data_IF_696183503872
#
_entry.id   IF_696183503872
#
_cell.length_a   1.000
_cell.length_b   1.000
_cell.length_c   1.000
_cell.angle_alpha   90.00
_cell.angle_beta   90.00
_cell.angle_gamma   90.00
#
_symmetry.space_group_name_H-M   'P 1'
#
loop_
_entity.id
_entity.type
_entity.pdbx_description
1 polymer ?
#
# COMPACT_ATOMS: atom_id res chain seq x y z
N UNK A 1 17.43 40.12 27.70
CA UNK A 1 17.17 40.11 26.48
C UNK A 1 18.47 38.97 26.09
N UNK A 2 17.79 37.90 25.40
CA UNK A 2 18.33 36.53 25.31
C UNK A 2 19.37 37.23 23.96
N UNK A 3 20.55 37.19 23.84
CA UNK A 3 21.15 37.07 22.82
C UNK A 3 21.63 35.72 22.23
N UNK A 4 20.79 36.23 21.29
CA UNK A 4 20.91 35.18 19.97
C UNK A 4 21.89 35.42 19.54
N UNK A 5 23.05 34.98 19.54
CA UNK A 5 24.72 34.63 18.71
C UNK A 5 24.00 33.71 17.12
N UNK A 6 24.71 34.89 15.97
CA UNK A 6 24.04 34.17 15.00
C UNK A 6 24.42 32.65 14.78
N UNK A 7 25.43 31.90 15.57
CA UNK A 7 25.82 30.60 15.75
C UNK A 7 24.37 29.72 16.38
N UNK A 8 23.73 29.92 17.47
CA UNK A 8 22.39 29.92 18.13
C UNK A 8 21.35 29.65 17.10
N UNK A 9 21.30 30.89 16.60
CA UNK A 9 20.11 30.99 15.40
C UNK A 9 20.58 29.92 14.23
N UNK A 10 21.34 29.71 13.94
CA UNK A 10 21.98 28.66 12.85
C UNK A 10 21.52 27.34 13.21
N UNK A 11 22.26 27.35 14.27
CA UNK A 11 21.75 25.57 15.01
C UNK A 11 20.45 25.11 15.09
N UNK A 12 19.51 26.14 15.68
CA UNK A 12 18.06 25.85 15.65
C UNK A 12 17.24 26.09 14.12
N UNK A 13 18.02 26.47 13.46
CA UNK A 13 17.38 26.52 11.89
C UNK A 13 17.69 25.43 11.14
N UNK A 14 18.83 24.71 11.34
CA UNK A 14 19.40 22.92 11.09
C UNK A 14 18.30 22.50 11.47
N UNK A 15 18.13 22.42 12.93
CA UNK A 15 18.18 21.56 13.63
C UNK A 15 16.32 21.25 13.19
N UNK A 16 15.68 22.40 13.44
CA UNK A 16 14.04 22.51 12.83
C UNK A 16 13.64 22.07 11.57
N UNK A 17 14.56 22.44 10.69
CA UNK A 17 14.30 21.71 9.04
C UNK A 17 14.70 20.52 9.25
N UNK A 18 16.03 19.84 10.12
CA UNK A 18 16.35 18.29 9.51
C UNK A 18 14.83 17.74 10.50
N UNK A 19 14.44 18.23 11.85
CA UNK A 19 13.55 17.36 12.18
C UNK A 19 12.20 17.41 11.66
N UNK A 20 11.93 18.50 10.83
CA UNK A 20 10.53 18.27 10.24
C UNK A 20 10.65 17.79 8.68
N UNK A 21 12.47 17.58 8.16
CA UNK A 21 12.55 16.51 6.98
C UNK A 21 12.20 15.26 7.22
N UNK A 22 12.48 15.02 9.02
CA UNK A 22 12.67 13.20 9.68
C UNK A 22 10.72 13.32 10.07
N UNK A 23 10.29 13.94 10.10
CA UNK A 23 8.93 13.82 10.97
C UNK A 23 8.05 13.91 9.80
N UNK A 24 8.38 14.46 8.48
CA UNK A 24 7.66 14.11 7.11
C UNK A 24 8.04 12.74 6.72
N UNK A 25 9.18 12.33 6.79
CA UNK A 25 10.01 10.58 6.39
C UNK A 25 9.11 10.27 7.21
N UNK A 26 9.04 10.11 8.74
CA UNK A 26 8.36 8.63 9.44
C UNK A 26 7.07 9.02 9.04
N UNK A 27 6.42 9.99 9.30
CA UNK A 27 4.71 9.81 8.89
C UNK A 27 4.39 9.45 7.85
N UNK A 28 5.07 9.79 6.35
CA UNK A 28 5.08 9.30 5.14
C UNK A 28 5.70 7.68 5.14
N UNK A 29 6.18 7.48 5.86
CA UNK A 29 6.56 5.58 5.81
C UNK A 29 5.92 5.24 7.26
N UNK A 30 5.21 5.82 8.04
CA UNK A 30 3.76 5.33 8.67
C UNK A 30 2.57 5.02 7.66
N UNK A 31 2.31 6.35 7.00
CA UNK A 31 0.73 6.69 6.29
C UNK A 31 1.09 5.66 5.31
N UNK A 32 2.59 5.27 4.18
CA UNK A 32 2.63 4.35 3.45
C UNK A 32 2.26 2.69 4.09
N UNK A 33 3.15 2.41 5.21
CA UNK A 33 2.84 1.16 5.91
C UNK A 33 1.20 0.66 5.83
N UNK A 34 0.48 1.60 6.68
CA UNK A 34 -1.14 2.02 6.57
C UNK A 34 -1.64 2.03 4.81
N UNK A 35 -1.56 2.11 3.79
CA UNK A 35 -1.86 2.31 2.67
C UNK A 35 -1.60 0.57 1.72
N UNK A 36 -0.71 0.31 2.34
CA UNK A 36 -0.40 -1.02 2.05
C UNK A 36 -1.42 -1.91 2.12
N UNK A 37 -1.73 -1.54 3.85
CA UNK A 37 -2.96 -2.62 4.22
C UNK A 37 -4.15 -2.18 3.81
N UNK A 38 -4.25 -1.12 3.22
CA UNK A 38 -5.27 -1.01 2.65
C UNK A 38 -5.43 -1.30 1.08
N UNK A 39 -4.30 -1.54 0.14
CA UNK A 39 -4.08 -1.65 -0.68
C UNK A 39 -4.48 -3.55 -1.24
N UNK A 40 -6.10 -2.98 -1.53
CA UNK A 40 -6.53 -3.96 -2.50
C UNK A 40 -6.41 -5.51 -2.23
N UNK A 41 -7.39 -6.06 -1.16
CA UNK A 41 -7.14 -7.45 -0.95
C UNK A 41 -7.33 -8.01 -2.94
N UNK A 42 -6.60 -7.89 -3.42
CA UNK A 42 -6.20 -8.96 -4.70
C UNK A 42 -6.11 -10.32 -4.31
N UNK A 43 -7.61 -10.78 -4.21
CA UNK A 43 -8.18 -12.11 -4.71
C UNK A 43 -7.92 -12.75 -5.80
N UNK A 44 -6.69 -13.89 -5.60
CA UNK A 44 -6.34 -14.45 -6.89
C UNK A 44 -7.67 -15.78 -7.69
N UNK A 45 -7.47 -15.48 -8.61
CA UNK A 45 -8.69 -16.25 -9.24
C UNK A 45 -8.15 -17.30 -10.30
N UNK A 46 -8.46 -18.55 -10.58
CA UNK A 46 -8.28 -19.21 -11.62
C UNK A 46 -9.95 -19.94 -12.06
N UNK A 47 -9.51 -19.45 -13.41
CA UNK A 47 -10.60 -19.96 -14.38
C UNK A 47 -10.61 -21.21 -14.37
N UNK A 48 -11.95 -21.88 -14.33
CA UNK A 48 -12.16 -23.15 -13.97
C UNK A 48 -12.41 -23.83 -16.06
N UNK A 49 -12.29 -22.93 -17.01
CA UNK A 49 -12.29 -23.41 -18.50
C UNK A 49 -10.84 -23.29 -19.09
N UNK A 50 -10.08 -22.34 -18.73
CA UNK A 50 -8.86 -22.32 -19.31
C UNK A 50 -7.71 -22.05 -18.50
N UNK A 51 -8.26 -22.12 -16.86
CA UNK A 51 -6.92 -22.61 -16.12
C UNK A 51 -6.36 -21.11 -15.80
N UNK A 52 -6.61 -20.16 -16.33
CA UNK A 52 -5.74 -19.29 -16.25
C UNK A 52 -6.01 -18.24 -14.94
N UNK A 53 -4.79 -18.06 -14.40
CA UNK A 53 -4.90 -17.22 -13.03
C UNK A 53 -4.79 -16.21 -13.31
N UNK A 54 -5.76 -15.10 -12.53
CA UNK A 54 -6.05 -13.92 -12.88
C UNK A 54 -6.05 -13.15 -11.26
N UNK A 55 -5.70 -11.74 -11.17
CA UNK A 55 -6.27 -11.00 -10.07
C UNK A 55 -7.14 -10.19 -10.12
N UNK A 56 -8.20 -10.13 -9.72
CA UNK A 56 -9.74 -9.33 -9.59
C UNK A 56 -9.35 -8.36 -8.30
N UNK A 57 -9.65 -6.92 -8.30
CA UNK A 57 -9.98 -6.18 -6.86
C UNK A 57 -11.31 -5.79 -6.36
N UNK A 58 -12.13 -6.23 -7.62
CA UNK A 58 -13.48 -6.52 -6.99
C UNK A 58 -14.25 -8.23 -6.74
N UNK A 59 -14.21 -8.59 -5.38
CA UNK A 59 -14.45 -9.96 -4.91
C UNK A 59 -16.18 -10.06 -5.43
N UNK A 60 -16.56 -10.34 -6.58
CA UNK A 60 -17.92 -10.34 -7.45
C UNK A 60 -18.35 -11.86 -7.15
N UNK A 61 -19.21 -12.17 -6.80
CA UNK A 61 -19.73 -13.92 -7.20
C UNK A 61 -19.50 -14.47 -8.26
N UNK A 62 -19.69 -13.30 -9.23
CA UNK A 62 -19.75 -13.93 -10.59
C UNK A 62 -18.73 -12.53 -11.54
N UNK A 63 -17.44 -13.62 -11.86
CA UNK A 63 -16.48 -12.95 -12.49
C UNK A 63 -16.06 -13.00 -14.01
N UNK A 64 -15.76 -12.54 -14.68
CA UNK A 64 -15.57 -12.72 -16.38
C UNK A 64 -14.29 -12.68 -16.47
N UNK A 65 -13.18 -14.08 -17.04
CA UNK A 65 -12.36 -14.30 -17.40
C UNK A 65 -11.42 -13.33 -18.56
N UNK A 66 -10.75 -12.39 -18.09
CA UNK A 66 -9.79 -11.81 -18.89
C UNK A 66 -9.14 -12.70 -20.30
N UNK A 67 -9.13 -13.59 -19.81
CA UNK A 67 -8.13 -14.47 -21.60
C UNK A 67 -9.48 -15.54 -22.52
N UNK A 68 -10.36 -15.89 -21.51
CA UNK A 68 -11.42 -16.60 -22.41
C UNK A 68 -13.04 -15.90 -22.65
N UNK A 69 -12.68 -14.89 -21.57
CA UNK A 69 -14.39 -14.18 -21.66
C UNK A 69 -15.46 -14.38 -21.06
N UNK A 70 -15.10 -15.98 -20.50
CA UNK A 70 -16.09 -16.91 -19.88
C UNK A 70 -16.52 -16.62 -18.18
N UNK A 71 -17.85 -16.48 -17.91
CA UNK A 71 -18.37 -16.45 -16.73
C UNK A 71 -17.37 -17.56 -15.68
N UNK A 72 -16.34 -17.56 -14.64
CA UNK A 72 -16.42 -18.34 -13.75
C UNK A 72 -17.10 -18.39 -12.38
N UNK A 73 -17.78 -19.42 -12.46
CA UNK A 73 -18.92 -19.78 -11.37
C UNK A 73 -18.52 -19.70 -10.21
N UNK A 74 -17.30 -21.12 -10.12
CA UNK A 74 -16.95 -21.39 -9.05
C UNK A 74 -15.28 -20.43 -8.78
N UNK A 75 -15.38 -19.52 -8.33
CA UNK A 75 -14.47 -19.14 -7.84
C UNK A 75 -14.02 -19.73 -5.85
N UNK A 76 -12.61 -20.00 -6.54
CA UNK A 76 -12.17 -21.00 -5.24
C UNK A 76 -11.34 -19.62 -5.05
N UNK A 77 -12.05 -18.79 -4.06
CA UNK A 77 -10.80 -17.38 -3.76
C UNK A 77 -9.53 -18.43 -2.40
N UNK A 78 -8.57 -18.76 -2.63
CA UNK A 78 -7.71 -18.54 -1.96
C UNK A 78 -6.97 -17.39 -1.32
N UNK A 79 -7.39 -17.01 0.01
CA UNK A 79 -6.79 -16.15 0.72
C UNK A 79 -5.20 -16.75 1.07
N UNK A 80 -4.43 -15.59 0.69
CA UNK A 80 -2.99 -16.23 0.71
C UNK A 80 -2.61 -15.79 1.84
N UNK A 81 -2.07 -16.88 3.22
CA UNK A 81 -2.06 -16.32 4.40
C UNK A 81 -0.55 -15.00 3.92
N UNK A 82 -0.75 -13.92 4.60
CA UNK A 82 0.17 -12.90 4.68
C UNK A 82 0.96 -13.89 5.30
N UNK A 83 2.06 -14.27 4.90
CA UNK A 83 3.77 -14.46 5.66
C UNK A 83 4.59 -12.95 6.28
N UNK A 84 3.70 -12.22 7.30
CA UNK A 84 4.79 -11.76 8.32
C UNK A 84 6.26 -11.63 8.27
#
# INVERSE_FOLDING_TARGET
>A
MIELSFTTAFMLYLGITLAFVLGIWIYSHYRTRRQIIFSCEKALFVCEYCHFAYLEENIKELNRCPQCGLFNKQNHYRKIPNKQ
#
